data_IF_932026466275
#
_entry.id   IF_932026466275
#
_cell.length_a   1.000
_cell.length_b   1.000
_cell.length_c   1.000
_cell.angle_alpha   90.00
_cell.angle_beta   90.00
_cell.angle_gamma   90.00
#
_symmetry.space_group_name_H-M   'P 1'
#
loop_
_entity.id
_entity.type
_entity.pdbx_description
1 polymer ?
#
# COMPACT_ATOMS: atom_id res chain seq x y z
N UNK A 1 12.65 -11.08 17.79
CA UNK A 1 11.64 -12.38 17.39
C UNK A 1 11.76 -11.44 15.71
N UNK A 2 12.29 -11.70 14.48
CA UNK A 2 12.08 -11.58 13.38
C UNK A 2 10.74 -11.56 12.86
N UNK A 3 9.83 -11.00 12.42
CA UNK A 3 8.34 -11.66 11.85
C UNK A 3 8.84 -11.83 10.50
N UNK A 4 7.95 -13.33 10.03
CA UNK A 4 8.33 -13.59 8.42
C UNK A 4 7.56 -12.37 7.77
N UNK A 5 8.10 -12.14 6.72
CA UNK A 5 7.38 -11.21 5.92
C UNK A 5 5.87 -11.50 5.47
N UNK A 6 5.62 -12.43 5.24
CA UNK A 6 4.13 -13.34 4.78
C UNK A 6 3.25 -12.72 6.25
N UNK A 7 3.91 -12.45 7.22
CA UNK A 7 2.86 -12.11 8.26
C UNK A 7 2.19 -10.34 8.25
N UNK A 8 3.20 -9.84 7.54
CA UNK A 8 3.13 -8.13 7.48
C UNK A 8 2.62 -8.40 6.40
N UNK A 9 2.68 -9.07 5.30
CA UNK A 9 1.46 -9.03 4.33
C UNK A 9 0.23 -9.21 4.28
N UNK A 10 -0.10 -10.05 5.41
CA UNK A 10 -1.11 -10.67 5.90
C UNK A 10 -1.74 -9.65 5.90
N UNK A 11 -1.11 -9.05 6.89
CA UNK A 11 -2.10 -8.02 7.75
C UNK A 11 -2.18 -6.54 7.37
N UNK A 12 -1.61 -6.30 6.13
CA UNK A 12 -1.90 -5.34 5.19
C UNK A 12 -2.86 -5.54 4.41
N UNK A 13 -2.81 -6.68 3.82
CA UNK A 13 -4.11 -7.40 3.14
C UNK A 13 -5.34 -7.11 3.84
N UNK A 14 -5.36 -7.63 5.00
CA UNK A 14 -6.76 -7.85 5.54
C UNK A 14 -7.09 -6.40 6.24
N UNK A 15 -6.04 -5.25 6.58
CA UNK A 15 -6.40 -3.65 7.05
C UNK A 15 -6.94 -3.31 5.72
N UNK A 16 -6.79 -3.35 4.37
CA UNK A 16 -6.97 -2.98 3.46
C UNK A 16 -8.40 -3.63 3.32
N UNK A 17 -8.59 -4.60 2.90
CA UNK A 17 -9.85 -5.43 3.05
C UNK A 17 -11.26 -4.64 4.34
N UNK A 18 -10.49 -4.61 5.09
CA UNK A 18 -11.74 -4.08 6.40
C UNK A 18 -11.74 -2.25 5.85
N UNK A 19 -11.18 -1.65 4.89
CA UNK A 19 -11.18 -0.10 4.79
C UNK A 19 -12.09 -0.15 3.80
N UNK A 20 -11.97 -1.55 2.39
CA UNK A 20 -13.13 -1.62 1.66
C UNK A 20 -14.52 -1.74 2.08
N UNK A 21 -14.52 -3.12 3.38
CA UNK A 21 -15.78 -3.15 3.63
C UNK A 21 -16.37 -2.26 4.10
N UNK A 22 -15.59 -1.15 4.70
CA UNK A 22 -16.30 -0.20 6.03
C UNK A 22 -17.30 0.92 4.72
N UNK A 23 -17.28 1.10 3.77
CA UNK A 23 -17.98 1.44 2.59
C UNK A 23 -17.81 2.80 3.06
N UNK A 24 -17.02 3.53 3.69
CA UNK A 24 -17.17 4.89 3.90
C UNK A 24 -16.62 5.54 2.68
N UNK A 25 -17.59 6.45 2.31
CA UNK A 25 -17.30 7.17 0.93
C UNK A 25 -16.06 8.68 1.54
N UNK A 26 -14.94 8.92 0.70
CA UNK A 26 -14.11 9.59 0.60
C UNK A 26 -14.66 11.02 -0.47
N UNK A 27 -14.44 11.49 0.07
CA UNK A 27 -14.90 12.37 -0.97
C UNK A 27 -15.90 12.76 -1.84
N UNK A 28 -16.18 12.36 -3.05
CA UNK A 28 -16.76 12.46 -4.50
C UNK A 28 -16.95 10.72 -4.91
N UNK A 29 -16.16 9.82 -4.18
CA UNK A 29 -15.46 8.89 -4.98
C UNK A 29 -16.81 7.51 -4.36
N UNK A 30 -16.54 6.99 -5.34
CA UNK A 30 -17.43 5.46 -4.73
C UNK A 30 -17.06 4.68 -3.68
N UNK A 31 -18.00 4.71 -2.67
CA UNK A 31 -17.16 3.48 -1.62
C UNK A 31 -16.09 2.64 -1.90
N UNK A 32 -14.99 2.28 -0.87
CA UNK A 32 -14.29 0.87 -1.19
C UNK A 32 -12.50 1.94 -0.78
N UNK A 33 -12.01 1.03 -0.93
CA UNK A 33 -10.41 1.16 -1.14
C UNK A 33 -9.63 2.40 -1.99
N UNK A 34 -10.64 1.75 -3.05
CA UNK A 34 -10.14 3.30 -4.61
C UNK A 34 -9.98 4.03 -4.47
N UNK A 35 -10.84 5.11 -3.81
CA UNK A 35 -10.90 6.68 -2.93
C UNK A 35 -10.06 7.27 -2.40
N UNK A 36 -9.08 6.01 -1.91
CA UNK A 36 -7.90 6.36 -0.63
C UNK A 36 -6.43 7.02 -1.77
N UNK A 37 -6.18 7.59 -1.35
CA UNK A 37 -4.55 8.10 -1.97
C UNK A 37 -3.87 6.77 -1.02
N UNK A 38 -2.65 6.65 -1.76
CA UNK A 38 -1.85 5.83 -1.02
C UNK A 38 -1.30 5.56 0.10
N UNK A 39 -0.90 6.80 0.72
CA UNK A 39 -0.32 7.33 2.50
C UNK A 39 -1.94 7.16 3.20
N UNK A 40 -2.93 7.88 2.45
CA UNK A 40 -4.04 7.27 3.50
C UNK A 40 -4.67 5.95 3.55
N UNK A 41 -4.65 5.54 2.55
CA UNK A 41 -4.75 3.63 2.98
C UNK A 41 -3.87 3.22 3.12
N UNK A 42 -2.14 3.57 3.40
CA UNK A 42 -1.21 2.98 4.28
C UNK A 42 -1.91 3.44 5.90
N UNK A 43 -2.26 4.43 5.89
CA UNK A 43 -2.23 4.77 7.25
C UNK A 43 -3.24 4.25 7.54
N UNK A 44 -4.87 4.26 6.90
CA UNK A 44 -5.73 3.28 7.50
C UNK A 44 -5.52 1.81 8.15
N UNK A 45 -4.19 1.04 7.40
CA UNK A 45 -4.35 0.05 7.15
C UNK A 45 -3.70 -0.13 7.83
N UNK A 46 -2.44 0.61 8.84
CA UNK A 46 -1.49 0.49 9.74
C UNK A 46 -2.68 0.65 11.43
N UNK A 47 -3.36 1.79 11.40
CA UNK A 47 -4.31 1.96 12.45
C UNK A 47 -5.05 0.94 12.61
N UNK A 48 -5.80 -0.25 11.65
CA UNK A 48 -6.35 -1.04 11.71
C UNK A 48 -5.39 -2.70 12.45
N UNK A 49 -4.06 -2.54 11.60
CA UNK A 49 -3.16 -3.46 12.06
C UNK A 49 -2.96 -3.19 13.55
N UNK A 50 -2.62 -2.23 14.19
CA UNK A 50 -2.22 -1.63 15.18
C UNK A 50 -3.53 -2.12 16.60
N UNK A 51 -4.73 -2.42 16.24
CA UNK A 51 -6.27 -2.52 16.92
C UNK A 51 -6.12 -3.95 16.87
N UNK A 52 -4.90 -4.84 15.72
CA UNK A 52 -5.51 -6.55 16.04
C UNK A 52 -4.19 -6.77 16.44
N UNK A 53 -3.04 -6.58 16.50
CA UNK A 53 -2.05 -6.93 16.42
C UNK A 53 -0.92 -5.68 17.18
N UNK A 54 -1.34 -5.21 18.75
CA UNK A 54 -0.70 -4.61 18.69
C UNK A 54 0.77 -4.54 19.30
N UNK A 55 0.54 -6.03 19.46
CA UNK A 55 2.24 -6.73 19.69
C UNK A 55 3.27 -6.23 18.60
N UNK A 56 2.78 -6.30 17.27
CA UNK A 56 3.51 -6.47 16.38
C UNK A 56 3.74 -5.03 15.47
N UNK A 57 2.71 -3.80 15.90
CA UNK A 57 2.00 -2.73 14.81
C UNK A 57 2.48 -1.26 15.74
N UNK A 58 2.32 -1.23 17.30
CA UNK A 58 2.13 -0.44 17.99
C UNK A 58 2.86 0.80 18.03
N UNK A 59 4.50 -0.03 17.54
CA UNK A 59 6.00 1.17 17.31
C UNK A 59 5.95 0.93 15.46
N UNK A 60 5.24 0.18 14.90
CA UNK A 60 5.88 1.02 13.23
C UNK A 60 4.74 2.47 12.75
N UNK A 61 5.98 2.84 12.34
CA UNK A 61 5.25 4.33 11.72
C UNK A 61 5.10 4.67 10.39
N UNK A 62 4.51 5.30 9.82
CA UNK A 62 4.51 6.00 8.53
C UNK A 62 5.13 6.70 8.32
N UNK A 63 6.26 7.05 6.97
CA UNK A 63 7.47 8.02 6.88
C UNK A 63 7.69 8.31 5.63
N UNK A 64 8.56 9.56 5.40
CA UNK A 64 8.72 9.88 3.88
C UNK A 64 9.32 8.84 3.13
N UNK A 65 10.49 8.22 4.01
CA UNK A 65 11.12 7.14 3.12
C UNK A 65 11.82 6.43 4.40
N UNK A 66 11.55 5.20 4.44
CA UNK A 66 10.32 4.31 4.22
C UNK A 66 8.66 4.47 3.97
N UNK A 67 7.64 4.41 3.38
CA UNK A 67 6.55 4.17 3.56
C UNK A 67 6.09 3.77 5.12
N UNK A 68 6.31 2.87 5.37
CA UNK A 68 6.25 2.65 6.98
C UNK A 68 7.43 1.56 7.34
N UNK A 69 7.91 2.48 8.45
CA UNK A 69 9.08 1.36 9.11
C UNK A 69 8.54 0.97 10.19
N UNK A 70 8.59 -0.58 10.42
CA UNK A 70 8.62 -1.65 11.72
C UNK A 70 9.74 -1.33 12.55
N UNK A 71 10.22 -1.05 13.53
CA UNK A 71 11.61 -0.57 14.04
C UNK A 71 11.83 -2.02 14.35
N UNK A 72 13.55 -2.13 13.92
CA UNK A 72 14.02 -3.58 14.24
C UNK A 72 13.60 -4.55 13.60
N UNK A 73 12.68 -4.62 12.34
CA UNK A 73 12.12 -5.42 11.58
C UNK A 73 12.28 -5.52 10.57
N UNK A 74 11.29 -4.34 9.88
CA UNK A 74 11.04 -3.95 8.50
C UNK A 74 10.57 -2.64 7.82
N UNK A 75 11.36 -1.93 6.77
CA UNK A 75 11.61 -0.99 5.58
C UNK A 75 10.51 -1.44 4.65
N UNK A 76 8.99 -0.96 4.57
CA UNK A 76 8.00 -0.97 3.40
C UNK A 76 7.99 -0.36 2.80
N UNK A 77 7.61 -0.05 1.48
CA UNK A 77 7.31 0.41 0.35
C UNK A 77 6.15 0.46 -0.20
N UNK A 78 5.69 0.87 -0.58
CA UNK A 78 3.75 0.28 -0.85
C UNK A 78 3.71 1.23 -2.11
N UNK A 79 3.05 0.32 -3.23
CA UNK A 79 2.57 1.22 -4.70
C UNK A 79 1.49 0.57 -4.87
N UNK A 80 0.11 1.84 -4.75
CA UNK A 80 -0.91 1.49 -4.90
C UNK A 80 -0.84 1.26 -6.78
N UNK A 81 -2.11 -0.19 -7.53
CA UNK A 81 -1.91 -0.54 -8.66
C UNK A 81 -3.04 -0.17 -9.29
N UNK A 82 -3.98 0.96 -10.00
CA UNK A 82 -5.22 1.42 -10.31
C UNK A 82 -5.40 0.85 -11.97
N UNK A 83 -4.96 -0.79 -12.32
CA UNK A 83 -5.18 -0.60 -13.85
C UNK A 83 -6.94 0.15 -14.51
N UNK A 84 -7.68 0.23 -13.48
CA UNK A 84 -8.90 1.06 -14.07
C UNK A 84 -9.21 2.61 -13.39
N UNK A 85 -9.84 3.37 -13.82
CA UNK A 85 -10.17 4.56 -13.38
C UNK A 85 -11.53 4.19 -12.77
N UNK A 86 -12.07 5.22 -11.64
CA UNK A 86 -12.91 5.47 -10.96
C UNK A 86 -14.45 5.15 -11.93
N UNK A 87 -14.61 5.75 -13.24
CA UNK A 87 -15.60 5.11 -14.20
C UNK A 87 -15.15 3.81 -15.41
N UNK A 88 -14.44 3.28 -14.47
CA UNK A 88 -14.25 1.85 -15.32
C UNK A 88 -13.12 1.83 -16.65
N UNK A 89 -12.58 2.83 -17.11
CA UNK A 89 -11.73 3.27 -18.14
C UNK A 89 -10.28 2.52 -17.43
N UNK A 90 -9.46 2.05 -18.87
CA UNK A 90 -7.89 1.25 -18.12
C UNK A 90 -7.40 2.95 -17.84
N UNK A 91 -6.27 2.90 -16.79
CA UNK A 91 -6.07 3.93 -16.75
C UNK A 91 -4.61 3.93 -17.51
N UNK A 92 -4.34 5.39 -17.94
CA UNK A 92 -3.39 5.03 -18.73
C UNK A 92 -1.35 5.25 -17.82
N UNK A 93 -0.66 4.88 -18.83
CA UNK A 93 0.26 4.61 -18.04
C UNK A 93 0.56 3.82 -16.52
N UNK A 94 -0.91 2.71 -15.84
CA UNK A 94 -0.18 2.34 -15.13
C UNK A 94 0.28 0.94 -14.85
N UNK A 95 1.07 0.40 -16.18
CA UNK A 95 2.15 -0.41 -15.55
C UNK A 95 3.52 0.04 -15.83
N UNK A 96 3.85 1.65 -16.15
CA UNK A 96 5.11 2.79 -16.36
C UNK A 96 5.24 2.98 -14.72
N UNK A 97 3.99 3.22 -14.17
CA UNK A 97 4.20 3.52 -12.63
C UNK A 97 4.34 2.21 -11.62
N UNK A 98 4.92 0.99 -11.90
CA UNK A 98 4.92 -0.22 -11.54
C UNK A 98 6.90 -0.85 -11.97
N UNK A 99 6.97 -0.59 -13.70
CA UNK A 99 8.28 -1.15 -13.95
C UNK A 99 9.28 -0.34 -14.28
N UNK A 100 9.24 1.08 -14.92
CA UNK A 100 9.65 2.26 -15.49
C UNK A 100 10.92 1.91 -14.68
N UNK A 101 12.11 1.86 -15.56
CA UNK A 101 13.40 1.43 -15.11
C UNK A 101 14.41 2.94 -14.92
N UNK A 102 13.67 3.99 -15.19
CA UNK A 102 15.19 5.66 -15.74
C UNK A 102 15.16 5.95 -14.37
N UNK A 103 16.21 6.00 -13.56
CA UNK A 103 16.25 7.39 -12.40
C UNK A 103 15.58 8.70 -13.16
N UNK A 104 14.18 9.53 -11.85
CA UNK A 104 13.84 10.35 -11.77
C UNK A 104 11.94 10.35 -12.66
N UNK A 105 11.85 8.59 -12.17
CA UNK A 105 10.58 8.32 -12.43
C UNK A 105 10.02 7.66 -11.32
N UNK A 106 8.79 7.87 -10.42
CA UNK A 106 8.01 7.42 -9.45
C UNK A 106 7.44 6.08 -9.86
N UNK A 107 8.62 4.72 -10.06
CA UNK A 107 8.39 3.43 -10.25
C UNK A 107 8.39 2.68 -8.80
N UNK A 108 7.77 1.32 -8.66
CA UNK A 108 8.16 0.77 -8.00
C UNK A 108 9.16 0.20 -7.50
N UNK A 109 10.19 0.03 -9.06
CA UNK A 109 11.59 -0.46 -9.17
C UNK A 109 12.59 0.35 -8.62
N UNK A 110 11.86 2.10 -9.29
CA UNK A 110 12.95 3.28 -8.54
C UNK A 110 12.67 3.14 -6.93
N UNK A 111 11.69 2.63 -6.06
CA UNK A 111 11.33 3.05 -4.98
C UNK A 111 12.05 2.10 -4.18
N UNK A 112 12.00 1.06 -4.73
CA UNK A 112 13.14 0.14 -3.62
C UNK A 112 14.63 0.56 -3.96
N UNK A 113 15.29 0.81 -5.19
CA UNK A 113 16.17 1.38 -5.35
C UNK A 113 16.49 2.42 -4.49
N UNK A 114 15.58 3.48 -4.34
CA UNK A 114 15.56 4.18 -3.21
C UNK A 114 15.81 4.35 -1.98
N UNK A 115 15.02 3.23 -1.45
CA UNK A 115 15.21 2.20 0.07
C UNK A 115 16.95 1.46 0.26
N UNK A 116 16.97 0.89 -0.97
CA UNK A 116 18.39 -0.28 -0.90
C UNK A 116 19.47 1.03 -0.47
N UNK A 117 19.17 2.28 -1.49
CA UNK A 117 20.16 3.35 -0.98
C UNK A 117 20.21 4.31 0.46
N UNK A 118 19.24 4.30 0.91
CA UNK A 118 18.74 4.73 2.35
C UNK A 118 19.87 4.42 3.30
N UNK A 119 20.46 3.31 2.95
CA UNK A 119 21.28 2.47 4.44
C UNK A 119 20.65 1.98 5.50
N UNK A 120 19.39 2.09 5.27
CA UNK A 120 18.50 1.52 6.47
C UNK A 120 18.69 -0.21 6.81
N UNK A 121 19.36 -0.65 7.55
CA UNK A 121 19.81 -2.15 8.24
C UNK A 121 18.70 -2.88 8.75
N UNK A 122 17.49 -2.78 7.33
CA UNK A 122 16.55 -3.71 8.22
C UNK A 122 16.14 -4.05 6.50
N UNK A 123 14.93 -5.33 6.40
CA UNK A 123 14.69 -6.16 5.14
C UNK A 123 13.34 -5.05 4.49
N UNK A 124 13.73 -5.35 3.28
CA UNK A 124 13.36 -4.86 2.01
C UNK A 124 11.75 -5.44 1.51
N UNK A 125 10.84 -4.60 1.61
CA UNK A 125 9.54 -5.05 1.05
C UNK A 125 8.31 -4.44 0.19
N UNK A 126 8.28 -4.50 -1.16
CA UNK A 126 7.08 -4.15 -1.99
C UNK A 126 5.80 -5.07 -2.12
N UNK A 127 4.91 -4.53 -1.81
CA UNK A 127 3.42 -5.05 -1.83
C UNK A 127 2.71 -4.48 -3.17
N UNK A 128 2.09 -5.75 -3.86
CA UNK A 128 1.47 -5.40 -5.08
C UNK A 128 -0.23 -5.78 -4.81
N UNK A 129 -0.81 -4.37 -4.55
CA UNK A 129 -2.48 -5.00 -4.55
C UNK A 129 -3.08 -5.06 -6.07
N UNK A 130 -3.35 -5.69 -6.57
CA UNK A 130 -4.39 -6.40 -7.46
C UNK A 130 -5.72 -5.53 -6.98
N UNK A 131 -6.16 -4.50 -7.45
CA UNK A 131 -7.75 -3.77 -7.24
C UNK A 131 -8.67 -4.60 -8.13
N UNK A 132 -9.94 -5.40 -7.28
CA UNK A 132 -10.83 -6.19 -7.86
C UNK A 132 -11.80 -4.98 -8.43
N UNK A 133 -12.28 -4.38 -9.43
CA UNK A 133 -13.00 -3.76 -9.99
C UNK A 133 -14.67 -4.05 -9.19
N UNK A 134 -15.55 -3.93 -8.24
CA UNK A 134 -16.58 -4.67 -7.99
C UNK A 134 -17.28 -3.99 -9.00
N UNK A 135 -17.25 -5.05 -10.17
CA UNK A 135 -18.10 -4.60 -11.49
C UNK A 135 -19.64 -3.49 -10.92
N UNK A 136 -19.64 -2.70 -12.27
CA UNK A 136 -20.99 -1.80 -12.24
C UNK A 136 -22.33 -3.36 -12.21
N UNK A 137 -23.16 -2.94 -11.19
CA UNK A 137 -24.51 -3.04 -11.25
C UNK A 137 -25.00 -2.06 -11.60
N UNK A 138 -25.32 -2.42 -13.22
CA UNK A 138 -26.16 -1.45 -14.06
C UNK A 138 -27.37 -1.46 -12.70
N UNK A 139 -28.16 0.10 -12.93
CA UNK A 139 -29.63 -0.10 -12.65
C UNK A 139 -29.79 -0.28 -14.33
#
# INVERSE_FOLDING_TARGET
>A
MNYPLKAVVDAFADGLRAIDASGVPHKLFKPGVGPYGEADAIRLALQHMRTQSPELFSEARTKRLPDVLIPGQWALEFKIIRPFGDNGLPAEHWSENILHPYPGNTSSLGDCMKLLQSGLSIQQFAHLNWWRNRSCRSN
#
